data_IF_035090604989
#
_entry.id   IF_035090604989
#
_cell.length_a   1.000
_cell.length_b   1.000
_cell.length_c   1.000
_cell.angle_alpha   90.00
_cell.angle_beta   90.00
_cell.angle_gamma   90.00
#
_symmetry.space_group_name_H-M   'P 1'
#
loop_
_entity.id
_entity.type
_entity.pdbx_description
1 polymer ?
#
# COMPACT_ATOMS: atom_id res chain seq x y z
N UNK A 1 15.63 12.40 7.31
CA UNK A 1 14.49 12.07 7.90
C UNK A 1 13.51 11.02 7.28
N UNK A 2 12.81 10.10 7.13
CA UNK A 2 12.22 8.98 6.44
C UNK A 2 10.67 9.62 6.59
N UNK A 3 9.57 9.19 6.10
CA UNK A 3 8.51 9.63 5.66
C UNK A 3 7.39 8.78 4.89
N UNK A 4 6.24 8.84 5.60
CA UNK A 4 4.96 8.42 4.42
C UNK A 4 4.59 9.46 4.03
N UNK A 5 4.63 9.50 2.48
CA UNK A 5 3.69 10.59 1.82
C UNK A 5 2.46 9.58 1.53
N UNK A 6 1.26 9.61 1.71
CA UNK A 6 -0.10 9.27 1.48
C UNK A 6 -0.44 9.89 0.08
N UNK A 7 -0.96 9.14 -1.57
CA UNK A 7 -1.35 9.57 -2.73
C UNK A 7 -2.58 9.33 -2.73
N UNK A 8 -3.28 9.47 -3.49
CA UNK A 8 -4.35 9.22 -4.28
C UNK A 8 -5.71 8.12 -3.32
N UNK A 9 -5.65 8.61 -1.80
CA UNK A 9 -6.24 8.53 -1.07
C UNK A 9 -7.84 8.56 -0.99
N UNK A 10 -8.55 8.17 -1.57
CA UNK A 10 -9.98 8.72 -1.58
C UNK A 10 -10.70 9.99 -2.92
N UNK A 11 -9.49 10.88 -2.74
CA UNK A 11 -10.48 11.97 -3.77
C UNK A 11 -10.15 12.10 -5.00
N UNK A 12 -9.39 10.99 -5.41
CA UNK A 12 -9.14 11.07 -7.35
C UNK A 12 -10.06 9.99 -7.92
N UNK A 13 -11.17 10.54 -8.42
CA UNK A 13 -11.72 9.71 -9.25
C UNK A 13 -11.77 9.25 -10.43
N UNK A 14 -11.39 8.11 -11.07
CA UNK A 14 -11.65 7.75 -12.59
C UNK A 14 -12.06 6.72 -12.56
N UNK A 15 -12.14 5.74 -11.90
CA UNK A 15 -13.33 4.35 -11.70
C UNK A 15 -14.03 4.85 -11.03
N UNK A 16 -15.55 4.35 -11.50
CA UNK A 16 -16.25 4.36 -10.62
C UNK A 16 -16.61 3.13 -9.49
N UNK A 17 -16.85 3.88 -8.39
CA UNK A 17 -17.01 3.54 -7.43
C UNK A 17 -15.87 2.51 -6.28
N UNK A 18 -14.65 2.78 -6.91
CA UNK A 18 -13.41 2.05 -6.03
C UNK A 18 -12.60 3.29 -5.45
N UNK A 19 -12.04 3.28 -4.24
CA UNK A 19 -10.77 4.27 -4.20
C UNK A 19 -9.50 3.75 -4.38
N UNK A 20 -8.73 4.98 -4.87
CA UNK A 20 -7.78 4.51 -5.62
C UNK A 20 -6.67 4.50 -4.43
N UNK A 21 -5.47 3.95 -4.56
CA UNK A 21 -4.57 3.96 -3.51
C UNK A 21 -2.96 3.70 -3.99
N UNK A 22 -2.80 4.85 -3.53
CA UNK A 22 -1.01 4.77 -3.90
C UNK A 22 -0.02 5.64 -2.28
N UNK A 23 0.92 5.01 -1.96
CA UNK A 23 1.79 5.77 -0.46
C UNK A 23 3.09 5.55 -1.20
N UNK A 24 3.72 6.59 -0.71
CA UNK A 24 5.20 7.24 -1.11
C UNK A 24 6.00 7.22 0.25
N UNK A 25 7.02 5.95 -0.04
CA UNK A 25 7.71 6.50 1.27
C UNK A 25 9.16 7.10 1.02
N UNK A 26 9.49 7.75 1.51
CA UNK A 26 11.04 8.63 1.40
C UNK A 26 11.93 8.26 2.64
N UNK A 27 12.85 7.54 1.85
CA UNK A 27 13.98 6.45 2.59
C UNK A 27 15.41 7.34 1.81
N UNK A 28 16.66 7.06 3.68
CA UNK A 28 17.92 7.59 2.80
C UNK A 28 17.54 9.09 2.48
N UNK A 29 17.01 10.03 3.38
CA UNK A 29 16.99 11.35 3.22
C UNK A 29 16.60 12.08 2.03
N UNK A 30 15.68 11.07 1.45
CA UNK A 30 14.86 11.21 -0.11
C UNK A 30 15.70 11.28 -1.20
N UNK A 31 16.85 10.06 -0.60
CA UNK A 31 17.08 9.28 -2.19
C UNK A 31 16.46 8.14 -2.90
N UNK A 32 16.15 7.70 -2.11
CA UNK A 32 15.53 6.06 -2.30
C UNK A 32 13.90 6.17 -2.01
N UNK A 33 12.97 5.78 -2.51
CA UNK A 33 11.65 6.38 -3.01
C UNK A 33 10.72 5.09 -3.40
N UNK A 34 10.12 4.51 -2.38
CA UNK A 34 9.31 3.14 -2.83
C UNK A 34 7.74 3.73 -2.98
N UNK A 35 6.84 3.01 -3.59
CA UNK A 35 5.55 2.81 -3.86
C UNK A 35 4.93 2.06 -3.07
N UNK A 36 3.49 2.03 -2.16
CA UNK A 36 3.36 0.63 -2.39
C UNK A 36 1.59 1.15 -2.55
N UNK A 37 1.41 0.46 -4.08
CA UNK A 37 0.06 0.83 -4.82
C UNK A 37 0.78 1.43 -6.11
N UNK A 38 -0.11 1.63 -6.90
CA UNK A 38 0.27 2.53 -8.70
C UNK A 38 -1.02 2.67 -8.94
N UNK A 39 -2.09 3.09 -8.37
CA UNK A 39 -3.36 3.26 -9.42
C UNK A 39 -3.43 4.30 -10.18
N UNK A 40 -4.44 4.91 -10.65
CA UNK A 40 -4.23 5.86 -12.05
C UNK A 40 -4.16 6.72 -11.26
N UNK A 41 -3.63 7.96 -12.32
CA UNK A 41 -3.49 9.11 -12.03
C UNK A 41 -2.19 9.86 -11.38
N UNK A 42 -1.47 8.70 -10.52
CA UNK A 42 -0.16 8.57 -9.55
C UNK A 42 0.83 9.70 -10.90
N UNK A 43 0.62 9.32 -11.81
CA UNK A 43 2.37 9.90 -12.62
C UNK A 43 1.69 11.91 -12.28
N UNK A 44 0.67 12.40 -12.83
CA UNK A 44 0.07 13.46 -12.62
C UNK A 44 0.12 14.11 -11.05
N UNK A 45 -0.15 13.00 -10.26
CA UNK A 45 0.04 13.40 -8.94
C UNK A 45 1.46 13.32 -7.82
N UNK A 46 2.26 12.85 -8.57
CA UNK A 46 3.58 13.03 -8.55
C UNK A 46 4.64 13.82 -8.95
N UNK A 47 4.01 14.67 -10.24
CA UNK A 47 4.54 15.60 -11.12
C UNK A 47 4.22 17.10 -10.10
N UNK A 48 2.94 16.72 -9.92
CA UNK A 48 1.93 18.00 -9.19
C UNK A 48 3.01 18.32 -7.96
N UNK A 49 3.10 17.16 -6.82
CA UNK A 49 3.99 17.29 -5.41
C UNK A 49 5.35 17.69 -5.95
N UNK A 50 5.91 17.42 -6.92
CA UNK A 50 7.31 17.88 -7.58
C UNK A 50 8.05 16.58 -6.81
N UNK A 51 8.39 15.09 -6.69
CA UNK A 51 8.49 13.75 -6.31
C UNK A 51 9.48 13.95 -7.30
N UNK A 52 10.64 13.46 -7.05
CA UNK A 52 11.34 12.99 -8.06
C UNK A 52 11.31 11.53 -8.21
N UNK A 53 10.37 11.36 -9.11
CA UNK A 53 9.70 9.71 -9.71
C UNK A 53 11.05 9.17 -10.07
N UNK A 54 12.48 9.63 -10.62
CA UNK A 54 13.36 8.89 -10.90
C UNK A 54 14.31 7.72 -9.96
N UNK A 55 13.94 8.81 -8.66
CA UNK A 55 14.17 8.09 -7.64
C UNK A 55 13.59 6.47 -6.82
N UNK A 56 12.39 6.02 -7.47
CA UNK A 56 11.75 5.03 -7.47
C UNK A 56 12.85 4.03 -7.48
N UNK A 57 12.97 3.33 -6.33
CA UNK A 57 13.61 1.78 -6.54
C UNK A 57 12.93 0.68 -6.49
N UNK A 58 11.58 1.02 -5.97
CA UNK A 58 10.33 -0.39 -5.72
C UNK A 58 9.49 0.06 -6.15
N UNK A 59 8.45 -0.66 -6.64
CA UNK A 59 7.00 -0.48 -6.38
C UNK A 59 6.46 -2.03 -5.84
N UNK A 60 5.65 -2.24 -4.78
CA UNK A 60 4.87 -2.97 -4.45
C UNK A 60 3.89 -3.12 -4.80
N UNK A 61 3.11 -4.08 -5.51
CA UNK A 61 1.20 -4.40 -5.84
C UNK A 61 0.82 -5.16 -4.81
N UNK A 62 -0.11 -4.62 -4.04
CA UNK A 62 -1.53 -5.10 -3.14
C UNK A 62 -1.83 -6.16 -3.15
N UNK A 63 -2.91 -5.89 -4.41
CA UNK A 63 -3.62 -6.75 -5.51
C UNK A 63 -3.54 -6.49 -6.60
N UNK A 64 -4.30 -7.76 -7.81
CA UNK A 64 -4.27 -7.46 -8.98
C UNK A 64 -5.81 -6.45 -9.65
N UNK A 65 -6.06 -5.61 -8.19
CA UNK A 65 -7.52 -4.96 -8.99
C UNK A 65 -6.69 -4.13 -9.74
N UNK A 66 -7.55 -3.12 -10.50
CA UNK A 66 -7.04 -2.31 -11.76
C UNK A 66 -6.75 -1.20 -10.56
N UNK A 67 -7.49 -0.68 -9.76
CA UNK A 67 -7.31 0.12 -8.78
C UNK A 67 -6.16 0.30 -7.93
N UNK A 68 -5.03 -0.34 -7.99
CA UNK A 68 -3.80 -0.74 -7.61
C UNK A 68 -2.75 -0.43 -8.15
N UNK A 69 -2.69 -0.88 -9.51
CA UNK A 69 -2.36 -1.02 -10.37
C UNK A 69 -1.53 -0.40 -12.02
N UNK A 70 -3.54 0.04 -11.69
CA UNK A 70 -3.60 0.86 -13.32
C UNK A 70 -2.67 2.10 -13.63
N UNK A 71 -1.61 2.54 -13.14
CA UNK A 71 -1.05 3.66 -12.85
C UNK A 71 0.52 3.33 -13.57
N UNK A 72 0.57 1.80 -13.33
CA UNK A 72 1.89 1.31 -12.86
C UNK A 72 2.78 2.00 -14.43
N UNK A 73 2.28 1.91 -15.62
CA UNK A 73 2.93 1.52 -17.38
C UNK A 73 2.94 2.78 -17.28
N UNK A 74 2.61 3.92 -17.38
CA UNK A 74 2.79 5.78 -17.04
C UNK A 74 4.42 6.39 -16.38
N UNK A 75 4.12 5.41 -14.97
CA UNK A 75 5.43 5.74 -14.28
C UNK A 75 6.50 5.23 -13.92
N UNK A 76 6.53 2.86 -15.06
CA UNK A 76 7.56 3.03 -15.56
C UNK A 76 8.21 3.71 -16.56
N UNK A 77 7.61 3.63 -17.69
CA UNK A 77 7.70 4.81 -18.79
C UNK A 77 8.43 6.21 -18.46
N UNK A 78 8.17 6.58 -17.31
CA UNK A 78 8.58 7.97 -17.04
C UNK A 78 10.29 7.97 -16.19
N UNK A 79 9.96 6.47 -15.31
CA UNK A 79 11.56 6.28 -14.90
C UNK A 79 12.32 5.66 -16.04
N UNK A 80 12.16 4.84 -17.12
CA UNK A 80 12.95 4.28 -17.71
C UNK A 80 14.00 5.42 -18.26
N UNK A 81 13.18 6.16 -19.33
CA UNK A 81 13.63 7.65 -19.28
C UNK A 81 14.06 8.38 -19.26
N UNK A 82 14.29 8.15 -17.52
CA UNK A 82 15.34 9.55 -16.04
C UNK A 82 16.57 8.97 -16.27
N UNK A 83 17.16 8.27 -17.00
CA UNK A 83 18.52 7.30 -16.67
C UNK A 83 18.71 6.52 -14.93
N UNK A 84 19.11 5.34 -15.73
CA UNK A 84 20.03 4.05 -14.64
C UNK A 84 19.92 3.78 -13.40
N UNK A 85 18.73 3.87 -12.83
CA UNK A 85 18.34 3.00 -11.70
C UNK A 85 17.65 2.05 -11.76
N UNK A 86 18.17 0.80 -11.09
CA UNK A 86 17.26 -0.52 -11.25
C UNK A 86 16.23 -0.38 -10.40
N UNK A 87 15.28 -0.59 -10.71
CA UNK A 87 13.58 -0.65 -10.69
C UNK A 87 13.30 -2.21 -10.01
N UNK A 88 12.54 -2.54 -8.73
CA UNK A 88 12.03 -3.54 -8.97
C UNK A 88 11.07 -3.62 -8.72
N UNK A 89 9.80 -4.23 -9.22
CA UNK A 89 8.44 -4.49 -8.95
C UNK A 89 8.12 -5.81 -8.80
N UNK A 90 7.44 -5.55 -7.65
CA UNK A 90 6.65 -6.57 -7.39
C UNK A 90 5.55 -6.71 -7.19
N UNK A 91 4.60 -7.78 -7.63
CA UNK A 91 3.29 -7.60 -7.72
C UNK A 91 2.69 -9.11 -7.75
N UNK A 92 1.59 -9.47 -7.66
CA UNK A 92 0.45 -10.45 -8.39
C UNK A 92 1.18 -10.48 -9.88
N UNK A 93 1.10 -12.11 -9.50
CA UNK A 93 1.22 -12.90 -11.25
C UNK A 93 0.69 -11.92 -12.51
N UNK A 94 1.32 -11.67 -13.66
CA UNK A 94 1.23 -10.75 -14.50
C UNK A 94 1.40 -9.16 -14.31
N UNK A 95 2.05 -8.86 -13.55
CA UNK A 95 2.38 -7.48 -13.53
C UNK A 95 3.86 -7.18 -14.22
N UNK A 96 4.25 -7.93 -14.79
CA UNK A 96 5.00 -8.27 -15.92
C UNK A 96 4.85 -7.86 -17.39
N UNK A 97 3.18 -8.60 -17.61
CA UNK A 97 2.61 -8.61 -18.53
C UNK A 97 2.02 -7.34 -18.51
N UNK A 98 1.81 -6.67 -17.71
CA UNK A 98 0.68 -5.23 -17.85
C UNK A 98 1.74 -4.08 -18.33
N UNK A 99 2.88 -4.12 -17.58
CA UNK A 99 4.00 -2.99 -17.90
C UNK A 99 4.22 -3.16 -19.09
N UNK A 100 5.21 -4.05 -19.74
CA UNK A 100 5.46 -4.79 -21.01
C UNK A 100 5.08 -4.87 -22.15
N UNK A 101 3.44 -4.78 -21.82
CA UNK A 101 2.43 -4.91 -22.72
C UNK A 101 2.33 -3.11 -23.58
N UNK A 102 2.85 -2.26 -22.42
CA UNK A 102 2.80 -0.42 -22.99
C UNK A 102 3.50 -0.70 -23.49
N UNK A 103 5.42 -0.69 -23.30
CA UNK A 103 6.04 -1.01 -24.41
C UNK A 103 6.42 -1.37 -25.38
N UNK A 104 5.56 -2.53 -25.39
CA UNK A 104 5.21 -3.48 -26.81
C UNK A 104 4.41 -2.41 -27.64
N UNK A 105 3.35 -1.90 -26.79
CA UNK A 105 2.30 -1.12 -28.04
C UNK A 105 3.00 -0.05 -28.49
N UNK A 106 3.43 0.42 -27.93
CA UNK A 106 4.53 1.87 -28.06
C UNK A 106 5.58 1.68 -29.31
N UNK A 107 5.84 0.07 -29.16
CA UNK A 107 7.35 0.10 -30.57
C UNK A 107 8.42 -0.24 -29.61
N UNK A 108 8.44 -0.03 -28.25
CA UNK A 108 9.56 0.37 -27.27
C UNK A 108 10.36 -1.15 -27.06
N UNK A 109 10.91 -1.37 -26.79
CA UNK A 109 11.87 -2.00 -25.89
C UNK A 109 11.57 -1.75 -23.92
N UNK A 110 11.14 -2.83 -23.22
CA UNK A 110 10.91 -2.74 -21.78
C UNK A 110 12.45 -2.80 -21.24
N UNK A 111 12.47 -1.25 -20.46
CA UNK A 111 14.01 -0.63 -20.09
C UNK A 111 15.01 -2.04 -19.29
N UNK A 112 15.88 -1.74 -19.93
CA UNK A 112 16.74 -2.61 -18.95
C UNK A 112 17.39 -2.27 -17.87
N UNK A 113 17.15 -2.33 -16.42
CA UNK A 113 16.99 -3.66 -15.78
C UNK A 113 15.75 -3.36 -15.10
N UNK A 114 14.56 -3.40 -15.51
CA UNK A 114 13.47 -3.98 -14.54
C UNK A 114 13.28 -5.48 -13.54
N UNK A 115 13.46 -5.24 -12.71
CA UNK A 115 13.45 -6.40 -11.73
C UNK A 115 11.80 -6.91 -11.69
N UNK A 116 11.40 -8.12 -12.06
CA UNK A 116 10.18 -8.26 -11.68
C UNK A 116 10.36 -9.32 -10.69
N UNK A 117 9.04 -9.48 -9.45
CA UNK A 117 9.08 -10.27 -8.96
C UNK A 117 7.34 -10.66 -8.69
N UNK A 118 7.24 -11.56 -9.48
CA UNK A 118 6.13 -11.91 -9.77
C UNK A 118 5.22 -12.85 -8.39
N UNK A 119 4.57 -12.78 -7.74
CA UNK A 119 4.16 -13.25 -6.16
C UNK A 119 3.28 -14.54 -6.60
N UNK A 120 3.52 -15.53 -5.43
CA UNK A 120 3.19 -16.64 -5.51
C UNK A 120 1.76 -16.12 -4.33
N UNK A 121 0.40 -16.67 -4.55
CA UNK A 121 -1.03 -16.71 -3.83
C UNK A 121 -0.70 -17.53 -2.27
N UNK A 122 0.10 -18.72 -2.03
CA UNK A 122 0.53 -19.43 -0.95
C UNK A 122 1.39 -19.28 -0.16
N UNK A 123 2.48 -18.76 -0.72
CA UNK A 123 3.62 -18.03 -0.29
C UNK A 123 4.41 -17.08 0.21
N UNK A 124 4.95 -16.64 1.46
CA UNK A 124 5.01 -15.56 2.17
C UNK A 124 6.63 -15.73 0.97
N UNK A 125 6.60 -14.26 1.17
CA UNK A 125 7.94 -13.54 -0.44
C UNK A 125 8.84 -12.44 1.00
N UNK A 126 9.97 -12.83 0.85
CA UNK A 126 11.00 -12.06 2.06
C UNK A 126 12.09 -11.20 0.67
N UNK A 127 12.07 -9.92 0.64
CA UNK A 127 12.81 -9.80 -0.35
C UNK A 127 13.77 -8.05 0.32
N UNK A 128 14.74 -7.63 -0.13
CA UNK A 128 15.33 -6.36 0.64
C UNK A 128 15.17 -5.25 -0.73
N UNK A 129 15.21 -4.44 -0.78
CA UNK A 129 15.13 -3.32 -2.00
C UNK A 129 16.29 -2.22 -1.30
N UNK A 130 17.10 -1.73 -1.46
CA UNK A 130 18.10 -0.83 -0.61
C UNK A 130 18.03 -1.22 0.99
N UNK A 131 17.47 -0.09 1.63
CA UNK A 131 17.73 -0.23 2.97
C UNK A 131 15.90 -0.46 3.80
N UNK A 132 15.13 -1.05 2.71
CA UNK A 132 13.94 -1.85 3.12
C UNK A 132 13.98 -3.38 3.31
N UNK A 133 13.54 -3.74 3.95
CA UNK A 133 13.05 -5.23 4.07
C UNK A 133 11.30 -5.18 3.74
N UNK A 134 11.48 -5.88 3.12
CA UNK A 134 9.60 -6.31 2.73
C UNK A 134 9.10 -7.43 2.78
N UNK A 135 7.88 -8.12 3.92
CA UNK A 135 7.58 -9.31 4.11
C UNK A 135 6.41 -9.31 2.95
N UNK A 136 5.92 -9.73 2.26
CA UNK A 136 4.55 -9.73 1.41
C UNK A 136 4.11 -11.13 1.88
N UNK A 137 2.82 -10.82 2.47
CA UNK A 137 1.93 -12.08 2.74
C UNK A 137 0.57 -12.75 1.78
N UNK A 138 0.71 -13.22 1.65
CA UNK A 138 -0.59 -13.37 0.73
C UNK A 138 -2.19 -13.58 1.59
N UNK A 139 -2.99 -13.02 1.16
CA UNK A 139 -4.60 -13.51 1.46
C UNK A 139 -5.44 -13.48 1.39
N UNK A 140 -5.54 -15.17 0.44
CA UNK A 140 -6.21 -15.08 -0.60
C UNK A 140 -8.22 -16.04 0.41
N UNK A 141 -9.26 -15.04 -0.33
CA UNK A 141 -10.17 -15.57 -0.08
C UNK A 141 -10.66 -16.09 -1.22
N UNK A 142 -11.78 -17.71 -0.84
CA UNK A 142 -11.77 -18.23 -1.99
C UNK A 142 -12.18 -17.67 -3.37
N UNK A 143 -11.72 -18.33 -4.67
CA UNK A 143 -11.93 -17.86 -5.66
C UNK A 143 -11.92 -16.31 -5.86
N UNK A 144 -11.09 -15.80 -5.33
CA UNK A 144 -11.28 -13.88 -5.28
C UNK A 144 -9.75 -13.58 -5.60
N UNK A 145 -9.22 -12.42 -6.48
CA UNK A 145 -8.35 -11.79 -6.97
C UNK A 145 -7.29 -11.93 -5.93
N UNK A 146 -6.14 -12.44 -6.06
CA UNK A 146 -5.34 -12.01 -5.20
C UNK A 146 -5.06 -10.41 -4.09
N UNK A 147 -4.72 -11.21 -3.20
CA UNK A 147 -4.47 -10.08 -2.58
C UNK A 147 -3.32 -10.62 -0.86
N UNK A 148 -2.23 -9.05 -0.88
CA UNK A 148 -1.39 -9.41 -0.18
C UNK A 148 -1.21 -8.33 0.68
N UNK A 149 -1.21 -8.36 2.35
CA UNK A 149 -0.84 -7.68 2.98
C UNK A 149 1.02 -7.45 2.85
N UNK A 150 1.69 -6.45 3.57
CA UNK A 150 2.92 -6.03 3.25
C UNK A 150 3.28 -5.26 4.58
N UNK A 151 4.44 -6.30 5.21
CA UNK A 151 5.14 -5.54 6.11
C UNK A 151 6.58 -4.63 5.69
N UNK A 152 6.71 -3.69 5.67
CA UNK A 152 8.08 -3.07 5.57
C UNK A 152 9.19 -2.81 6.92
N UNK A 153 10.21 -3.07 6.78
CA UNK A 153 11.12 -2.80 7.86
C UNK A 153 11.83 -1.73 7.41
N UNK A 154 11.59 -0.46 7.46
CA UNK A 154 13.15 0.37 7.37
C UNK A 154 14.00 0.25 8.14
N UNK A 155 14.94 0.11 7.84
CA UNK A 155 16.81 0.42 8.69
C UNK A 155 16.98 1.43 8.65
N UNK A 156 17.26 2.35 9.49
CA UNK A 156 17.63 3.41 9.67
C UNK A 156 19.77 2.98 10.34
N UNK A 157 20.68 2.89 9.42
CA UNK A 157 21.84 2.54 10.01
C UNK A 157 22.33 3.61 10.93
N UNK A 158 22.06 4.93 10.80
CA UNK A 158 22.52 6.67 11.49
C UNK A 158 22.22 6.17 13.29
N UNK A 159 21.06 5.78 12.87
CA UNK A 159 20.28 6.26 14.39
C UNK A 159 20.30 4.68 15.16
N UNK A 160 20.79 3.23 14.26
CA UNK A 160 20.32 1.77 14.83
C UNK A 160 19.09 1.71 15.51
N UNK A 161 18.15 2.10 14.60
CA UNK A 161 17.04 2.33 14.61
C UNK A 161 16.42 1.90 13.29
N UNK A 162 15.02 0.84 13.95
CA UNK A 162 14.38 0.42 12.46
C UNK A 162 12.80 0.54 12.61
N UNK A 163 12.04 0.88 11.97
CA UNK A 163 10.53 1.38 11.42
C UNK A 163 9.65 0.29 10.99
N UNK A 164 8.96 -0.29 11.36
CA UNK A 164 7.40 -1.42 10.95
C UNK A 164 6.55 -0.85 10.48
N UNK A 165 6.29 -0.83 9.51
CA UNK A 165 5.13 -0.30 8.62
C UNK A 165 4.41 -0.97 7.94
N UNK A 166 2.79 -1.67 8.28
CA UNK A 166 2.14 -2.49 8.08
C UNK A 166 1.16 -1.92 6.91
N UNK A 167 1.10 -2.50 5.80
CA UNK A 167 -0.21 -2.55 4.90
C UNK A 167 -1.30 -3.45 4.44
N UNK A 168 -2.52 -3.48 5.28
CA UNK A 168 -3.55 -4.01 4.70
C UNK A 168 -3.62 -4.58 3.34
N UNK A 169 -3.87 -3.42 2.38
CA UNK A 169 -4.05 -3.73 0.94
C UNK A 169 -5.74 -3.82 0.89
N UNK A 170 -6.04 -4.24 0.15
CA UNK A 170 -7.82 -5.08 0.21
C UNK A 170 -7.75 -6.37 0.92
N UNK A 171 -6.68 -6.85 1.80
CA UNK A 171 -6.93 -8.44 2.67
C UNK A 171 -8.49 -8.04 3.03
N UNK A 172 -9.11 -8.93 3.31
CA UNK A 172 -10.27 -9.57 4.21
C UNK A 172 -9.55 -10.49 5.68
N UNK A 173 -9.10 -11.27 5.30
CA UNK A 173 -8.54 -12.53 6.42
C UNK A 173 -7.23 -12.15 7.01
N UNK A 174 -7.34 -11.41 8.05
CA UNK A 174 -6.32 -11.07 8.46
C UNK A 174 -5.20 -12.33 9.35
N UNK A 175 -6.01 -13.36 9.54
CA UNK A 175 -4.95 -14.52 10.30
C UNK A 175 -4.21 -14.73 9.38
N UNK A 176 -3.35 -14.70 8.33
CA UNK A 176 -1.95 -15.53 7.64
C UNK A 176 -0.99 -14.18 8.56
N UNK A 177 -1.78 -12.84 8.36
CA UNK A 177 -0.39 -11.73 8.76
C UNK A 177 -0.71 -11.69 10.38
N UNK A 178 -1.91 -11.54 11.03
CA UNK A 178 -1.12 -12.21 12.61
C UNK A 178 -0.48 -12.96 12.95
N UNK A 179 -0.59 -14.32 12.34
CA UNK A 179 -0.08 -15.34 12.89
C UNK A 179 1.37 -14.79 12.65
N UNK A 180 1.56 -14.34 11.18
CA UNK A 180 2.74 -14.58 11.06
C UNK A 180 3.96 -13.12 11.72
N UNK A 181 3.10 -12.13 12.16
CA UNK A 181 3.12 -11.17 13.08
C UNK A 181 3.48 -11.82 14.68
N UNK A 182 2.89 -12.59 15.12
CA UNK A 182 2.39 -13.02 16.04
C UNK A 182 4.20 -14.26 16.67
N UNK A 183 3.78 -15.01 15.63
CA UNK A 183 5.23 -16.05 15.76
C UNK A 183 6.57 -15.67 15.52
N UNK A 184 6.60 -14.38 14.82
CA UNK A 184 7.71 -13.88 14.41
C UNK A 184 8.03 -12.24 15.56
N UNK A 185 7.32 -12.26 16.71
CA UNK A 185 6.75 -11.22 17.80
C UNK A 185 7.19 -10.17 16.80
N UNK A 186 7.03 -9.73 15.63
CA UNK A 186 6.99 -8.27 15.27
C UNK A 186 6.13 -7.24 15.84
N UNK A 187 6.84 -6.04 16.45
CA UNK A 187 6.39 -4.87 16.87
C UNK A 187 6.06 -4.01 15.63
N UNK A 188 4.81 -3.84 15.40
CA UNK A 188 4.53 -2.88 14.55
C UNK A 188 4.31 -1.50 14.68
N UNK A 189 5.20 -0.86 14.39
CA UNK A 189 5.01 1.23 14.47
C UNK A 189 4.15 1.59 14.13
N UNK A 190 3.82 1.47 12.76
CA UNK A 190 2.16 1.69 12.07
C UNK A 190 1.71 0.90 11.50
N UNK A 191 0.23 1.04 11.55
CA UNK A 191 -0.28 0.12 10.80
C UNK A 191 -1.31 1.17 9.84
N UNK A 192 -0.89 0.67 8.45
CA UNK A 192 -1.89 1.65 7.44
C UNK A 192 -2.96 0.53 6.79
N UNK A 193 -4.13 1.11 7.12
CA UNK A 193 -5.54 0.55 6.87
C UNK A 193 -6.51 0.82 5.88
N UNK A 194 -6.81 -0.30 4.65
CA UNK A 194 -7.22 -0.01 3.63
C UNK A 194 -8.94 0.22 3.76
N UNK A 195 -9.92 1.52 4.30
CA UNK A 195 -11.02 0.63 4.58
C UNK A 195 -12.15 1.43 3.86
N UNK A 196 -11.95 0.25 3.43
CA UNK A 196 -13.22 0.52 1.98
C UNK A 196 -14.76 -0.28 2.34
N UNK A 197 -15.24 0.87 3.11
CA UNK A 197 -16.99 0.78 2.99
C UNK A 197 -17.79 0.86 1.59
N UNK A 198 -18.68 0.13 1.32
CA UNK A 198 -19.18 0.39 0.37
C UNK A 198 -21.21 1.11 1.15
N UNK A 199 -21.54 1.90 1.06
CA UNK A 199 -22.45 1.76 1.93
C UNK A 199 -23.72 1.54 1.28
N UNK A 200 -23.67 1.35 0.15
CA UNK A 200 -25.02 1.76 -1.27
C UNK A 200 -25.71 0.73 -1.25
N UNK A 201 -25.97 -0.64 -0.83
CA UNK A 201 -26.89 -1.84 -0.66
C UNK A 201 -27.15 -2.77 0.01
N UNK A 202 -28.42 -3.43 -0.08
CA UNK A 202 -28.89 -4.76 0.84
C UNK A 202 -27.98 -5.70 0.65
N UNK A 203 -26.54 -5.60 -0.31
CA UNK A 203 -25.36 -6.52 -0.22
C UNK A 203 -24.37 -6.16 0.83
N UNK A 204 -24.81 -5.33 2.08
CA UNK A 204 -23.50 -5.18 2.57
C UNK A 204 -23.40 -6.84 3.77
N UNK A 205 -25.02 -7.74 3.31
CA UNK A 205 -24.44 -9.00 4.03
C UNK A 205 -23.60 -9.80 3.10
N UNK A 206 -23.45 -9.54 1.80
CA UNK A 206 -22.48 -10.53 0.94
C UNK A 206 -21.29 -10.13 0.86
N UNK A 207 -20.91 -8.87 1.27
CA UNK A 207 -19.48 -8.23 0.99
C UNK A 207 -18.83 -7.86 2.60
N UNK A 208 -17.84 -9.03 3.08
CA UNK A 208 -17.46 -8.92 4.08
C UNK A 208 -16.17 -8.02 4.62
N UNK A 209 -16.48 -6.72 4.67
CA UNK A 209 -15.73 -5.68 4.94
C UNK A 209 -15.50 -5.97 6.54
N UNK A 210 -14.75 -5.65 7.57
CA UNK A 210 -14.56 -5.47 8.72
C UNK A 210 -15.35 -4.62 9.20
N UNK A 211 -16.50 -4.91 10.21
CA UNK A 211 -16.75 -4.04 11.44
C UNK A 211 -15.75 -3.02 11.97
N UNK A 212 -16.23 -1.29 12.34
CA UNK A 212 -14.97 -1.45 13.35
C UNK A 212 -15.10 -1.78 14.48
N UNK A 213 -15.53 -2.85 15.09
CA UNK A 213 -15.24 -3.24 16.15
C UNK A 213 -14.49 -4.66 15.84
N UNK A 214 -14.48 -5.30 14.64
CA UNK A 214 -13.78 -6.51 14.43
C UNK A 214 -12.28 -5.43 14.08
N UNK A 215 -12.32 -4.56 13.67
CA UNK A 215 -11.19 -3.40 13.52
C UNK A 215 -10.05 -3.34 14.62
N UNK A 216 -11.11 -2.61 15.82
CA UNK A 216 -10.47 -2.79 17.32
C UNK A 216 -10.19 -4.03 17.58
N UNK A 217 -10.34 -5.06 17.43
CA UNK A 217 -10.49 -6.02 18.03
C UNK A 217 -8.51 -6.70 17.82
N UNK A 218 -8.70 -6.62 16.19
CA UNK A 218 -7.25 -6.69 15.38
C UNK A 218 -6.53 -5.62 15.48
N UNK A 219 -6.67 -4.48 15.98
CA UNK A 219 -5.16 -3.15 16.19
C UNK A 219 -5.29 -3.77 17.78
N UNK A 220 -6.24 -3.82 18.76
CA UNK A 220 -5.72 -3.80 20.08
C UNK A 220 -5.24 -5.60 20.29
N UNK A 221 -6.16 -6.73 20.24
CA UNK A 221 -5.89 -7.73 20.76
C UNK A 221 -4.66 -8.97 19.76
N UNK A 222 -3.95 -8.00 18.50
CA UNK A 222 -3.93 -8.98 17.35
C UNK A 222 -1.99 -8.73 16.95
N UNK A 223 -2.38 -7.17 16.72
CA UNK A 223 -1.99 -5.83 16.04
C UNK A 223 -0.51 -5.65 16.95
N UNK A 224 -1.42 -4.50 17.77
CA UNK A 224 -1.08 -3.50 18.64
C UNK A 224 -0.37 -2.27 18.11
N UNK A 225 -0.53 -1.81 16.95
CA UNK A 225 0.54 -0.86 16.63
C UNK A 225 0.84 0.46 17.20
N UNK A 226 1.51 1.06 17.17
CA UNK A 226 2.14 2.22 17.98
C UNK A 226 1.23 3.73 17.23
N UNK A 227 0.78 3.33 16.24
CA UNK A 227 -0.16 4.33 15.38
C UNK A 227 -0.70 4.01 14.40
N UNK A 228 -2.21 3.79 14.22
CA UNK A 228 -2.99 3.69 13.01
C UNK A 228 -3.42 4.56 12.01
N UNK A 229 -3.56 4.28 10.57
CA UNK A 229 -3.92 5.24 9.87
C UNK A 229 -4.70 4.44 8.82
N UNK A 230 -5.92 5.10 8.71
CA UNK A 230 -6.83 5.00 7.68
C UNK A 230 -6.75 5.80 6.41
N UNK A 231 -6.66 5.14 5.49
CA UNK A 231 -6.73 5.54 4.21
C UNK A 231 -8.12 4.90 3.25
N UNK A 232 -8.08 5.23 1.70
CA UNK A 232 -8.99 4.25 0.58
C UNK A 232 -10.43 4.44 1.62
N UNK A 233 -11.33 5.10 2.33
CA UNK A 233 -12.54 5.16 2.31
C UNK A 233 -13.58 5.52 0.99
N UNK A 234 -14.70 5.28 1.13
CA UNK A 234 -15.53 5.37 -0.30
C UNK A 234 -15.86 6.70 -0.37
N UNK A 235 -16.09 7.63 -1.19
CA UNK A 235 -16.39 8.51 -1.97
C UNK A 235 -17.63 9.27 -1.25
N UNK A 236 -18.33 8.23 -0.95
CA UNK A 236 -19.73 8.69 -0.73
C UNK A 236 -20.12 8.64 0.68
N UNK A 237 -18.69 8.32 1.58
CA UNK A 237 -18.93 8.35 2.90
C UNK A 237 -18.77 9.81 3.25
N UNK A 238 -19.61 10.57 4.39
CA UNK A 238 -19.50 11.91 4.35
C UNK A 238 -18.32 11.96 5.71
N UNK A 239 -17.70 13.06 5.58
CA UNK A 239 -16.59 13.37 6.41
C UNK A 239 -17.01 12.77 7.81
N UNK A 240 -18.00 13.27 8.70
CA UNK A 240 -18.90 13.21 9.63
C UNK A 240 -18.62 11.08 10.24
N UNK A 241 -19.32 10.44 9.46
CA UNK A 241 -19.15 8.80 9.47
C UNK A 241 -17.92 8.55 9.54
N UNK A 242 -16.62 9.25 8.96
CA UNK A 242 -15.16 8.52 8.82
C UNK A 242 -15.38 9.01 10.36
N UNK A 243 -15.52 9.88 11.03
CA UNK A 243 -15.23 10.52 12.11
C UNK A 243 -15.84 10.06 13.47
N UNK A 244 -16.82 9.55 13.06
CA UNK A 244 -17.71 8.67 14.41
C UNK A 244 -17.14 6.94 14.34
N UNK A 245 -16.47 6.46 13.05
CA UNK A 245 -15.45 5.36 13.15
C UNK A 245 -14.07 5.26 13.50
N UNK A 246 -13.34 6.87 13.39
CA UNK A 246 -12.13 7.24 14.20
C UNK A 246 -12.28 6.85 15.93
N UNK A 247 -13.38 7.87 16.18
CA UNK A 247 -13.44 7.40 17.19
C UNK A 247 -13.71 6.84 17.87
N UNK A 248 -14.32 5.91 17.34
CA UNK A 248 -14.85 4.40 17.70
C UNK A 248 -13.50 3.90 18.10
N UNK A 249 -12.64 3.43 16.48
CA UNK A 249 -11.89 2.70 16.28
C UNK A 249 -10.42 3.34 18.19
N UNK A 250 -10.88 4.93 18.78
CA UNK A 250 -9.88 5.44 19.18
C UNK A 250 -10.17 4.93 20.33
N UNK A 251 -11.56 5.01 20.98
CA UNK A 251 -12.17 4.68 22.15
C UNK A 251 -11.78 4.16 23.02
N UNK A 252 -11.71 2.54 21.58
CA UNK A 252 -11.74 1.37 22.02
C UNK A 252 -10.22 0.79 22.21
N UNK A 253 -9.29 1.19 21.11
CA UNK A 253 -8.42 1.09 21.09
C UNK A 253 -6.79 1.58 22.15
N UNK A 254 -7.62 2.91 22.26
CA UNK A 254 -6.65 3.83 22.87
C UNK A 254 -5.39 4.73 22.11
N UNK A 255 -5.42 3.63 20.77
CA UNK A 255 -4.09 3.86 19.89
C UNK A 255 -4.65 5.17 18.80
N UNK A 256 -3.41 5.59 19.16
CA UNK A 256 -3.84 7.60 17.89
C UNK A 256 -3.97 6.81 16.24
N UNK A 257 -4.64 7.53 16.26
CA UNK A 257 -6.17 7.28 15.01
C UNK A 257 -5.40 8.04 13.85
N UNK A 258 -5.06 8.46 13.07
CA UNK A 258 -4.98 8.81 11.66
C UNK A 258 -5.69 9.17 10.50
N UNK A 259 -6.33 9.82 9.67
CA UNK A 259 -6.79 9.61 7.81
C UNK A 259 -6.01 10.47 7.49
N UNK A 260 -5.57 9.53 6.27
CA UNK A 260 -4.61 10.25 5.77
C UNK A 260 -5.78 10.91 4.21
N UNK A 261 -5.68 11.75 4.24
CA UNK A 261 -5.79 12.56 2.83
C UNK A 261 -4.60 12.46 1.53
N UNK A 262 -4.93 12.92 0.47
CA UNK A 262 -4.16 13.04 -1.18
C UNK A 262 -2.90 14.65 -0.31
N UNK A 263 -1.84 13.91 -0.37
CA UNK A 263 -1.02 14.89 0.32
C UNK A 263 -0.64 14.66 2.24
N UNK A 264 -1.14 14.20 2.28
CA UNK A 264 -0.50 13.20 3.99
C UNK A 264 0.32 13.37 4.26
N UNK A 265 1.51 13.59 4.87
CA UNK A 265 3.10 13.14 5.43
C UNK A 265 2.73 12.94 6.62
N UNK A 266 3.39 11.66 6.95
CA UNK A 266 3.72 11.34 8.22
C UNK A 266 4.92 11.03 8.31
N UNK A 267 6.10 11.92 9.20
CA UNK A 267 7.21 11.40 9.85
C UNK A 267 7.33 9.57 10.66
N UNK A 268 8.47 9.08 10.23
CA UNK A 268 8.75 7.86 10.74
C UNK A 268 9.54 7.94 11.81
N UNK A 269 10.80 8.90 11.87
CA UNK A 269 12.02 9.29 12.58
C UNK A 269 12.67 10.17 11.62
#
# INVERSE_FOLDING_TARGET
MSHILFINTTNSQPIYAQPIASTLFYTNKGKDLFLIDCGEGIANQLIQMKVPIERIRGIIITSSQANRSSGIGGIVHIISFSTKGKITIVGPKGIKMLVDSLFEYCGEKSPEPINYIELNVTEITQLNICNIQFTVIPSVHNNSIPNYGIICQIKNRQLNQKTVVMFNGDIRNFSPLINHIQNNKIQIDMLVYDYIINQNTKIQRKCECPTPDIISNIVNGCICPSKFVIRCYSSKCVEKEINEIINHIQNETQIQTLVAYNGTNVTLF
#
